data_IF_177139676115
#
_entry.id   IF_177139676115
#
_cell.length_a   1.000
_cell.length_b   1.000
_cell.length_c   1.000
_cell.angle_alpha   90.00
_cell.angle_beta   90.00
_cell.angle_gamma   90.00
#
_symmetry.space_group_name_H-M   'P 1'
#
loop_
_entity.id
_entity.type
_entity.pdbx_description
1 polymer ?
#
# COMPACT_ATOMS: atom_id res chain seq x y z
N UNK A 1 -29.21 -80.36 21.78
CA UNK A 1 -29.47 -79.23 22.88
C UNK A 1 -28.41 -78.15 22.39
N UNK A 2 -28.70 -77.20 22.35
CA UNK A 2 -27.81 -75.84 21.79
C UNK A 2 -27.26 -75.77 20.70
N UNK A 3 -27.72 -75.03 20.12
CA UNK A 3 -27.34 -74.14 18.78
C UNK A 3 -26.41 -73.02 19.29
N UNK A 4 -25.84 -72.40 18.23
CA UNK A 4 -25.43 -71.03 18.33
C UNK A 4 -23.64 -70.62 18.60
N UNK A 5 -23.26 -70.20 17.84
CA UNK A 5 -22.27 -68.83 17.51
C UNK A 5 -21.00 -68.57 16.96
N UNK A 6 -21.36 -68.31 16.09
CA UNK A 6 -20.38 -66.84 15.46
C UNK A 6 -19.19 -67.87 14.11
N UNK A 7 -19.56 -67.81 13.09
CA UNK A 7 -19.01 -66.98 11.70
C UNK A 7 -18.36 -65.91 12.08
N UNK A 8 -17.21 -65.30 12.38
CA UNK A 8 -16.97 -64.02 11.97
C UNK A 8 -15.35 -63.88 12.53
N UNK A 9 -14.36 -64.82 12.45
CA UNK A 9 -13.04 -64.54 12.93
C UNK A 9 -11.91 -64.57 11.62
N UNK A 10 -12.41 -63.80 10.71
CA UNK A 10 -11.39 -63.27 9.69
C UNK A 10 -11.29 -62.28 9.26
N UNK A 11 -12.46 -61.60 9.59
CA UNK A 11 -12.57 -60.25 9.27
C UNK A 11 -12.12 -59.35 10.12
N UNK A 12 -11.45 -59.56 11.02
CA UNK A 12 -10.55 -58.30 12.18
C UNK A 12 -9.05 -58.22 12.14
N UNK A 13 -8.32 -58.81 10.92
CA UNK A 13 -6.89 -58.89 10.74
C UNK A 13 -6.69 -57.65 10.23
N UNK A 14 -7.46 -57.24 9.31
CA UNK A 14 -7.47 -55.66 7.93
C UNK A 14 -7.97 -54.61 8.33
N UNK A 15 -8.41 -54.77 9.62
CA UNK A 15 -9.20 -53.13 10.05
C UNK A 15 -7.98 -52.53 10.90
N UNK A 16 -7.20 -52.90 11.13
CA UNK A 16 -5.44 -52.68 11.88
C UNK A 16 -4.46 -52.33 10.71
N UNK A 17 -4.72 -51.63 9.68
CA UNK A 17 -3.71 -51.17 8.63
C UNK A 17 -4.09 -49.73 7.91
N UNK A 18 -5.39 -49.38 8.31
CA UNK A 18 -5.76 -48.12 7.84
C UNK A 18 -5.35 -46.86 8.71
N UNK A 19 -4.55 -47.11 10.35
CA UNK A 19 -4.23 -45.74 10.44
C UNK A 19 -2.78 -45.53 10.03
N UNK A 20 -2.18 -45.70 9.30
CA UNK A 20 -0.87 -45.64 9.32
C UNK A 20 -0.57 -44.83 7.92
N UNK A 21 -1.56 -44.11 7.10
CA UNK A 21 -1.61 -43.09 6.29
C UNK A 21 -2.36 -41.90 5.92
N UNK A 22 -2.53 -41.68 7.48
CA UNK A 22 -2.36 -39.54 7.43
C UNK A 22 -1.33 -39.32 7.73
N UNK A 23 -0.08 -39.24 7.50
CA UNK A 23 1.39 -38.70 6.81
C UNK A 23 1.59 -38.15 5.78
N UNK A 24 0.49 -37.96 4.68
CA UNK A 24 0.87 -36.66 3.53
C UNK A 24 0.01 -35.57 4.03
N UNK A 25 -0.22 -34.39 4.82
CA UNK A 25 -0.52 -33.09 5.06
C UNK A 25 1.01 -31.80 4.95
N UNK A 26 1.40 -32.62 4.80
CA UNK A 26 3.29 -31.61 4.35
C UNK A 26 3.34 -30.98 3.10
N UNK A 27 2.65 -31.13 2.29
CA UNK A 27 2.20 -30.43 0.79
C UNK A 27 1.47 -29.08 1.06
N UNK A 28 0.29 -29.32 1.52
CA UNK A 28 -0.45 -28.29 1.64
C UNK A 28 0.20 -27.47 2.54
N UNK A 29 0.48 -27.31 3.58
CA UNK A 29 1.37 -26.83 4.58
C UNK A 29 2.43 -25.68 3.92
N UNK A 30 3.17 -26.20 3.10
CA UNK A 30 4.19 -25.75 2.46
C UNK A 30 3.91 -24.47 1.77
N UNK A 31 2.49 -24.44 1.08
CA UNK A 31 2.03 -23.80 0.16
C UNK A 31 1.39 -22.72 1.17
N UNK A 32 0.99 -22.79 1.97
CA UNK A 32 0.13 -22.33 2.90
C UNK A 32 1.25 -21.14 3.68
N UNK A 33 2.13 -21.56 4.54
CA UNK A 33 3.22 -21.10 5.16
C UNK A 33 3.94 -19.93 3.87
N UNK A 34 4.68 -20.36 3.24
CA UNK A 34 5.23 -19.30 1.74
C UNK A 34 3.89 -18.51 1.73
N UNK A 35 2.96 -18.37 1.15
CA UNK A 35 1.56 -17.79 1.07
C UNK A 35 1.40 -16.84 2.39
N UNK A 36 1.83 -17.42 3.19
CA UNK A 36 1.46 -16.19 4.54
C UNK A 36 2.49 -15.38 4.56
N UNK A 37 3.45 -15.86 4.72
CA UNK A 37 4.98 -14.72 4.72
C UNK A 37 5.14 -13.87 3.26
N UNK A 38 4.80 -14.43 2.15
CA UNK A 38 4.93 -13.72 0.66
C UNK A 38 3.50 -12.11 1.33
N UNK A 39 2.13 -12.59 1.49
CA UNK A 39 1.79 -11.68 1.48
C UNK A 39 1.70 -10.42 2.98
N UNK A 40 2.61 -11.07 4.18
CA UNK A 40 3.08 -10.30 5.36
C UNK A 40 4.48 -9.20 4.77
N UNK A 41 5.12 -10.17 3.49
CA UNK A 41 6.28 -9.17 3.39
C UNK A 41 5.66 -7.97 2.20
N UNK A 42 4.66 -8.71 1.46
CA UNK A 42 3.83 -7.10 0.53
C UNK A 42 3.17 -6.45 1.38
N UNK A 43 2.23 -6.99 2.47
CA UNK A 43 1.92 -5.88 3.38
C UNK A 43 2.71 -4.74 4.16
N UNK A 44 3.72 -5.43 4.72
CA UNK A 44 4.73 -4.80 5.00
C UNK A 44 6.07 -3.53 3.92
N UNK A 45 6.09 -4.22 3.13
CA UNK A 45 6.36 -3.35 2.10
C UNK A 45 5.37 -1.93 1.81
N UNK A 46 4.36 -2.43 1.93
CA UNK A 46 3.35 -1.24 1.32
C UNK A 46 2.97 -0.60 2.49
N UNK A 47 3.04 -0.98 3.82
CA UNK A 47 2.98 0.18 4.64
C UNK A 47 4.26 0.93 5.01
N UNK A 48 5.44 0.64 5.02
CA UNK A 48 6.90 1.25 4.67
C UNK A 48 6.91 2.08 3.17
N UNK A 49 6.62 1.48 2.49
CA UNK A 49 6.07 2.71 0.92
C UNK A 49 5.27 4.06 1.55
N UNK A 50 4.45 3.63 2.40
CA UNK A 50 3.32 4.80 2.83
C UNK A 50 3.74 5.83 3.59
N UNK A 51 4.06 5.16 4.77
CA UNK A 51 5.37 6.27 5.69
C UNK A 51 6.35 6.90 4.79
N UNK A 52 7.06 5.98 4.11
CA UNK A 52 8.01 7.04 3.25
C UNK A 52 7.09 8.22 2.70
N UNK A 53 6.03 7.66 1.61
CA UNK A 53 5.80 9.08 0.91
C UNK A 53 4.70 9.64 1.69
N UNK A 54 4.16 9.92 2.81
CA UNK A 54 3.69 10.74 3.58
C UNK A 54 4.85 11.20 4.45
N UNK A 55 5.50 10.67 5.29
CA UNK A 55 6.52 11.50 6.19
C UNK A 55 8.03 11.41 5.96
N UNK A 56 8.68 10.63 4.83
CA UNK A 56 9.76 10.15 4.95
C UNK A 56 10.55 9.33 6.07
N UNK A 57 9.77 8.78 6.81
CA UNK A 57 9.19 7.92 7.64
C UNK A 57 10.30 6.47 7.45
N UNK A 58 11.42 6.14 7.96
CA UNK A 58 12.25 4.19 8.25
C UNK A 58 11.81 4.57 9.20
N UNK A 59 10.98 3.36 10.07
CA UNK A 59 10.80 3.12 10.93
C UNK A 59 12.37 1.51 11.73
N UNK A 60 12.52 2.20 12.74
CA UNK A 60 13.18 1.28 13.13
C UNK A 60 12.67 -0.33 13.06
N UNK A 61 13.58 -1.46 12.71
CA UNK A 61 12.58 -3.09 12.32
C UNK A 61 13.18 -3.63 13.14
N UNK A 62 12.35 -4.90 13.85
CA UNK A 62 13.19 -5.81 14.03
C UNK A 62 14.06 -6.88 12.75
N UNK A 63 14.88 -7.06 13.17
CA UNK A 63 16.18 -8.00 12.48
C UNK A 63 16.83 -9.45 13.22
N UNK A 64 16.88 -10.37 12.50
CA UNK A 64 17.90 -11.58 12.99
C UNK A 64 17.19 -12.63 12.59
N UNK A 65 15.90 -12.93 12.13
CA UNK A 65 14.96 -14.02 11.20
C UNK A 65 15.74 -14.10 9.64
N UNK A 66 16.20 -15.74 9.15
CA UNK A 66 16.45 -15.71 7.70
C UNK A 66 15.12 -14.76 6.96
N UNK A 67 15.70 -14.98 5.53
CA UNK A 67 14.88 -13.92 4.75
C UNK A 67 14.04 -15.50 4.37
N UNK A 68 14.27 -16.53 4.48
CA UNK A 68 13.46 -18.29 3.69
C UNK A 68 13.83 -19.35 4.41
N UNK A 69 13.30 -20.16 5.23
CA UNK A 69 13.75 -21.04 5.76
C UNK A 69 12.79 -22.36 5.55
N UNK A 70 13.24 -23.25 5.59
CA UNK A 70 12.76 -24.61 5.38
C UNK A 70 12.22 -25.31 6.51
N UNK A 71 13.18 -25.08 7.60
CA UNK A 71 12.45 -25.58 8.83
C UNK A 71 11.47 -24.67 10.14
N UNK A 72 10.61 -25.44 10.72
CA UNK A 72 9.09 -24.85 10.84
C UNK A 72 9.90 -23.99 12.37
N UNK A 73 10.97 -23.92 12.80
CA UNK A 73 11.68 -22.56 13.93
C UNK A 73 11.82 -21.37 13.07
N UNK A 74 12.65 -21.72 12.16
CA UNK A 74 12.76 -20.43 11.02
C UNK A 74 11.68 -19.80 10.54
N UNK A 75 10.64 -20.26 10.31
CA UNK A 75 9.29 -20.26 9.44
C UNK A 75 8.59 -19.72 10.71
N UNK A 76 8.21 -19.65 11.75
CA UNK A 76 7.83 -19.73 12.53
C UNK A 76 8.89 -17.69 13.15
N UNK A 77 9.99 -18.03 13.54
CA UNK A 77 10.64 -16.78 13.75
C UNK A 77 10.70 -15.35 12.56
N UNK A 78 10.52 -16.20 11.18
CA UNK A 78 9.98 -15.19 10.13
C UNK A 78 8.68 -14.73 10.88
N UNK A 79 7.66 -15.58 10.46
CA UNK A 79 6.29 -14.93 11.14
C UNK A 79 5.71 -13.94 12.02
N UNK A 80 7.16 -14.19 12.99
CA UNK A 80 6.52 -13.48 14.40
C UNK A 80 7.55 -12.17 14.33
N UNK A 81 8.51 -12.14 13.99
CA UNK A 81 9.62 -10.61 12.83
C UNK A 81 8.81 -10.18 12.40
N UNK A 82 8.02 -10.44 11.12
CA UNK A 82 6.83 -9.98 9.69
C UNK A 82 6.08 -9.28 10.41
N UNK A 83 5.58 -9.72 11.64
CA UNK A 83 3.92 -9.73 12.05
C UNK A 83 4.49 -8.12 13.25
N UNK A 84 5.56 -8.50 14.12
CA UNK A 84 6.27 -7.20 14.57
C UNK A 84 6.42 -6.00 14.19
N UNK A 85 7.00 -6.30 12.95
CA UNK A 85 7.47 -4.65 12.18
C UNK A 85 6.16 -4.77 11.17
N UNK A 86 5.34 -5.07 11.12
CA UNK A 86 3.83 -4.81 10.35
C UNK A 86 3.46 -4.13 11.31
N UNK A 87 3.40 -4.42 12.90
CA UNK A 87 2.08 -3.55 13.95
C UNK A 87 3.31 -1.98 14.53
N UNK A 88 4.29 -2.00 14.32
CA UNK A 88 5.47 -1.47 14.08
C UNK A 88 5.27 0.00 13.43
N UNK A 89 4.99 -0.51 11.73
CA UNK A 89 4.54 0.49 10.39
C UNK A 89 3.19 0.90 10.46
N UNK A 90 2.32 -0.02 11.08
CA UNK A 90 0.97 0.05 11.34
C UNK A 90 0.95 1.26 12.44
N UNK A 91 1.46 1.09 13.79
CA UNK A 91 1.63 2.07 14.64
C UNK A 91 2.11 3.58 14.58
N UNK A 92 3.04 3.59 13.34
CA UNK A 92 3.74 5.10 12.83
C UNK A 92 2.61 5.53 12.46
N UNK A 93 2.11 4.48 11.29
CA UNK A 93 1.10 5.07 10.07
C UNK A 93 -0.19 5.87 11.14
N UNK A 94 -0.78 5.40 12.16
CA UNK A 94 -2.38 5.37 12.81
C UNK A 94 -1.48 6.99 13.13
N UNK A 95 -0.69 7.37 13.82
CA UNK A 95 0.07 8.70 14.61
C UNK A 95 0.17 9.50 13.47
N UNK A 96 0.37 9.43 12.22
CA UNK A 96 0.17 10.25 10.67
C UNK A 96 -1.22 10.60 10.62
N UNK A 97 -2.19 9.51 10.51
CA UNK A 97 -3.51 9.55 10.57
C UNK A 97 -4.23 10.04 11.62
N UNK A 98 -4.56 10.00 12.74
CA UNK A 98 -4.62 11.07 14.05
C UNK A 98 -4.12 12.13 14.09
N UNK A 99 -2.93 13.06 13.46
CA UNK A 99 -2.51 14.04 13.02
C UNK A 99 -3.24 14.71 12.00
N UNK A 100 -3.27 14.25 10.84
CA UNK A 100 -4.06 14.50 9.52
C UNK A 100 -5.65 14.76 9.94
N UNK A 101 -6.42 13.64 10.55
CA UNK A 101 -7.90 14.09 11.15
C UNK A 101 -7.58 15.22 11.97
N UNK A 102 -6.81 15.51 13.27
CA UNK A 102 -6.65 16.46 13.45
C UNK A 102 -6.50 18.25 13.12
N UNK A 103 -5.62 17.97 11.86
CA UNK A 103 -5.24 18.76 11.11
C UNK A 103 -6.57 19.48 10.37
N UNK A 104 -7.16 18.54 9.58
CA UNK A 104 -8.62 18.70 9.19
C UNK A 104 -9.65 19.53 9.66
N UNK A 105 -9.59 19.61 11.29
CA UNK A 105 -11.01 19.99 12.20
C UNK A 105 -10.06 21.59 12.05
N UNK A 106 -9.24 21.93 12.20
CA UNK A 106 -8.79 22.78 12.76
C UNK A 106 -6.91 23.46 12.07
N UNK A 107 -7.48 23.56 10.85
CA UNK A 107 -6.17 23.74 9.95
C UNK A 107 -5.27 24.99 9.89
N UNK A 108 -3.51 24.98 10.33
CA UNK A 108 -3.06 25.72 10.27
C UNK A 108 -2.62 26.80 9.53
N UNK A 109 -1.83 27.73 8.88
CA UNK A 109 -1.27 28.04 8.03
C UNK A 109 -0.31 27.13 7.46
N UNK A 110 0.07 26.57 6.24
CA UNK A 110 0.91 25.79 5.50
C UNK A 110 0.62 24.05 5.71
N UNK A 111 -0.77 24.02 6.77
CA UNK A 111 -1.36 22.67 6.52
C UNK A 111 -2.37 22.01 5.42
N UNK A 112 -2.83 23.21 4.80
CA UNK A 112 -3.79 23.21 3.49
C UNK A 112 -3.22 23.83 2.47
N UNK A 113 -3.23 22.69 0.93
CA UNK A 113 -3.03 23.51 -0.34
C UNK A 113 -4.58 23.23 -1.11
N UNK A 114 -4.36 23.83 -2.18
CA UNK A 114 -5.19 23.49 -3.45
C UNK A 114 -4.51 23.99 -4.36
N UNK A 115 -4.47 22.53 -5.07
CA UNK A 115 -3.55 22.21 -6.46
C UNK A 115 -4.83 22.59 -7.63
N UNK A 116 -4.11 23.50 -8.66
CA UNK A 116 -5.30 23.38 -9.69
C UNK A 116 -4.29 23.11 -11.04
N UNK A 117 -4.73 22.44 -12.21
CA UNK A 117 -4.29 22.04 -13.56
C UNK A 117 -4.80 23.02 -14.05
N UNK A 118 -3.95 24.00 -14.93
CA UNK A 118 -4.74 24.70 -15.30
C UNK A 118 -5.02 24.37 -16.98
N UNK A 119 -3.54 23.53 -17.30
CA UNK A 119 -3.85 22.54 -18.68
C UNK A 119 -2.79 21.12 -18.23
N UNK A 120 -3.65 20.62 -19.07
CA UNK A 120 -3.32 19.03 -19.24
C UNK A 120 -3.09 18.63 -20.53
N UNK A 121 -2.41 18.04 -20.52
CA UNK A 121 -1.76 17.32 -22.25
C UNK A 121 -1.52 15.97 -22.01
N UNK A 122 -1.85 14.62 -22.78
CA UNK A 122 -0.98 13.64 -23.04
C UNK A 122 0.06 14.19 -24.15
N UNK A 123 1.13 12.99 -24.47
CA UNK A 123 2.27 13.07 -25.75
C UNK A 123 1.34 13.22 -27.40
N UNK A 124 0.26 12.98 -27.14
CA UNK A 124 -0.67 13.01 -28.15
C UNK A 124 -1.26 14.26 -28.11
N UNK A 125 -1.54 15.12 -27.67
CA UNK A 125 -1.90 16.72 -27.41
C UNK A 125 -3.78 16.66 -27.25
N UNK A 126 -4.03 14.97 -26.51
CA UNK A 126 -5.34 15.17 -25.88
C UNK A 126 -5.66 15.74 -25.08
N UNK A 127 -6.51 16.79 -24.44
CA UNK A 127 -6.58 18.15 -23.59
C UNK A 127 -7.59 17.21 -22.47
N UNK A 128 -7.50 17.13 -21.02
CA UNK A 128 -7.62 16.95 -19.88
C UNK A 128 -8.15 17.96 -19.45
N UNK A 129 -9.35 17.68 -18.34
CA UNK A 129 -10.06 18.81 -16.92
C UNK A 129 -9.53 18.12 -15.99
N UNK A 130 -9.63 18.27 -14.76
CA UNK A 130 -9.63 18.25 -13.25
C UNK A 130 -10.25 19.36 -12.44
N UNK A 131 -11.03 18.93 -11.77
CA UNK A 131 -11.28 19.57 -10.62
C UNK A 131 -10.22 20.37 -9.81
N UNK A 132 -10.59 21.24 -9.25
CA UNK A 132 -8.90 21.59 -8.46
C UNK A 132 -9.04 20.56 -7.23
N UNK A 133 -7.76 20.12 -6.49
CA UNK A 133 -7.88 19.53 -5.61
C UNK A 133 -7.41 19.81 -4.42
N UNK A 134 -8.11 19.83 -3.33
CA UNK A 134 -8.16 20.28 -1.70
C UNK A 134 -7.28 19.17 -1.15
N UNK A 135 -5.58 19.38 -0.93
CA UNK A 135 -4.60 18.91 -0.07
C UNK A 135 -4.85 18.89 0.90
N UNK A 136 -4.67 18.27 2.35
CA UNK A 136 -4.43 18.49 3.63
C UNK A 136 -2.20 17.99 3.68
N UNK A 137 -1.65 18.87 4.48
CA UNK A 137 -0.19 18.00 4.77
C UNK A 137 -0.36 16.47 5.63
N UNK A 138 0.35 15.98 5.29
CA UNK A 138 0.08 13.97 5.41
C UNK A 138 -0.63 13.33 4.32
N UNK A 139 -1.57 14.27 3.29
CA UNK A 139 -2.39 13.53 2.69
C UNK A 139 -1.99 13.23 1.37
N UNK A 140 -2.79 11.63 1.39
CA UNK A 140 -2.65 11.07 0.34
C UNK A 140 -4.08 11.18 -0.77
N UNK A 141 -4.62 11.69 -2.04
CA UNK A 141 -5.80 11.52 -2.53
C UNK A 141 -5.18 11.23 -3.72
N UNK A 142 -6.52 10.98 -4.28
CA UNK A 142 -6.78 10.07 -5.73
C UNK A 142 -7.49 11.89 -7.03
N UNK A 143 -6.42 12.60 -7.83
CA UNK A 143 -6.71 13.28 -8.57
C UNK A 143 -7.43 12.86 -9.95
N UNK A 144 -8.56 13.35 -10.55
CA UNK A 144 -9.06 12.30 -11.40
C UNK A 144 -9.15 13.42 -12.51
N UNK A 145 -8.68 13.03 -13.63
CA UNK A 145 -8.59 13.73 -14.80
C UNK A 145 -9.48 13.28 -15.58
N UNK A 146 -10.35 14.18 -16.50
CA UNK A 146 -11.36 13.40 -17.70
C UNK A 146 -11.05 14.31 -19.10
N UNK A 147 -11.28 13.35 -20.40
CA UNK A 147 -10.78 13.83 -21.47
C UNK A 147 -12.32 14.46 -21.71
N UNK A 148 -12.36 15.61 -22.81
CA UNK A 148 -13.52 15.45 -23.23
C UNK A 148 -14.12 14.33 -24.21
N UNK A 149 -13.65 12.92 -24.60
CA UNK A 149 -13.64 11.78 -25.56
C UNK A 149 -14.21 10.95 -24.23
N UNK A 150 -14.31 11.30 -22.71
CA UNK A 150 -14.55 10.72 -21.45
C UNK A 150 -13.92 9.39 -20.79
N UNK A 151 -12.36 9.82 -21.50
CA UNK A 151 -11.12 8.99 -21.15
C UNK A 151 -10.37 9.42 -19.68
N UNK A 152 -11.02 8.59 -18.75
CA UNK A 152 -10.37 8.98 -17.13
C UNK A 152 -8.46 8.55 -16.84
N UNK A 153 -8.09 9.39 -16.20
CA UNK A 153 -7.14 9.23 -15.68
C UNK A 153 -7.00 9.46 -14.53
N UNK A 154 -6.17 8.47 -13.52
CA UNK A 154 -6.58 9.48 -12.26
C UNK A 154 -5.09 8.99 -11.18
N UNK A 155 -4.22 10.45 -10.86
CA UNK A 155 -3.07 10.34 -10.51
C UNK A 155 -3.67 10.47 -9.23
N UNK A 156 -2.53 9.31 -8.76
CA UNK A 156 -1.83 9.57 -7.07
C UNK A 156 -1.16 10.95 -6.69
N UNK A 157 -1.85 11.59 -5.63
CA UNK A 157 -1.30 12.96 -5.27
C UNK A 157 -0.46 12.68 -3.40
N UNK A 158 -0.02 13.16 -2.93
CA UNK A 158 0.64 12.71 -1.75
C UNK A 158 1.15 14.23 -1.03
N UNK A 159 1.01 14.82 -0.62
CA UNK A 159 1.84 15.65 0.12
C UNK A 159 1.94 15.56 1.28
N UNK A 160 3.38 15.53 1.35
CA UNK A 160 4.38 15.13 2.88
C UNK A 160 4.47 16.03 3.84
N UNK A 161 4.32 15.16 5.27
CA UNK A 161 4.64 16.22 6.00
C UNK A 161 5.88 17.08 5.79
N UNK A 162 7.04 16.94 5.34
CA UNK A 162 7.93 17.60 5.10
C UNK A 162 7.79 19.06 3.99
N UNK A 163 6.63 19.00 3.78
CA UNK A 163 5.86 19.92 2.60
C UNK A 163 6.28 19.57 1.20
N UNK A 164 6.83 18.55 0.37
CA UNK A 164 6.78 18.36 -0.31
C UNK A 164 5.74 17.30 -1.44
N UNK A 165 5.55 17.97 -2.65
CA UNK A 165 4.44 17.26 -3.29
C UNK A 165 5.03 16.50 -4.40
N UNK A 166 4.00 15.44 -3.93
CA UNK A 166 4.58 13.73 -5.04
C UNK A 166 3.30 13.44 -5.91
N UNK A 167 3.73 13.50 -7.57
CA UNK A 167 2.55 12.91 -7.83
C UNK A 167 2.91 11.76 -8.79
N UNK A 168 2.21 10.85 -8.59
CA UNK A 168 2.75 9.54 -9.22
C UNK A 168 4.03 8.94 -8.97
N UNK A 169 4.02 9.65 -7.46
CA UNK A 169 5.24 8.94 -6.52
C UNK A 169 6.87 10.06 -7.38
N UNK A 170 6.64 11.21 -8.45
CA UNK A 170 7.72 11.79 -8.53
C UNK A 170 7.52 13.44 -7.53
N UNK A 171 9.01 13.39 -7.01
CA UNK A 171 8.74 15.06 -6.46
C UNK A 171 8.73 15.83 -7.61
N UNK A 172 7.61 16.75 -6.96
CA UNK A 172 7.14 17.95 -8.20
C UNK A 172 7.81 19.51 -7.72
N UNK A 173 6.87 19.62 -6.23
CA UNK A 173 7.32 21.07 -5.70
C UNK A 173 7.67 20.86 -4.07
N UNK A 174 8.07 21.65 -3.59
CA UNK A 174 7.90 22.08 -1.94
C UNK A 174 6.83 22.79 -1.97
N UNK A 175 6.03 22.84 -1.47
CA UNK A 175 4.88 23.49 -0.90
C UNK A 175 4.80 24.13 0.48
N UNK A 176 5.10 25.52 0.93
CA UNK A 176 5.19 26.29 1.83
C UNK A 176 4.04 27.92 1.62
N UNK A 177 4.01 27.99 3.07
CA UNK A 177 3.15 29.20 2.83
C UNK A 177 3.85 29.91 1.74
N UNK A 178 5.39 30.43 1.79
CA UNK A 178 6.34 31.61 0.94
C UNK A 178 6.06 30.84 -0.52
N UNK A 179 5.63 29.96 -0.97
CA UNK A 179 5.93 29.31 -2.04
C UNK A 179 5.06 30.44 -3.07
N UNK A 180 5.66 30.79 -4.44
CA UNK A 180 5.20 31.37 -5.32
C UNK A 180 3.26 30.63 -5.86
N UNK A 181 2.55 31.33 -6.15
CA UNK A 181 0.98 30.75 -6.89
C UNK A 181 1.26 30.89 -7.84
N UNK A 182 2.15 31.28 -8.57
CA UNK A 182 3.00 31.21 -10.07
C UNK A 182 2.79 29.35 -10.79
N UNK A 183 2.15 29.45 -11.53
CA UNK A 183 1.78 27.24 -12.59
C UNK A 183 2.70 27.43 -12.98
N UNK A 184 4.03 26.47 -12.68
CA UNK A 184 4.73 25.45 -13.21
C UNK A 184 4.44 24.46 -14.10
N UNK A 185 5.17 24.36 -15.34
CA UNK A 185 4.48 23.13 -16.14
C UNK A 185 5.74 21.75 -15.75
N UNK A 186 5.01 20.30 -15.59
CA UNK A 186 5.88 19.41 -15.02
C UNK A 186 5.37 18.00 -16.18
N UNK A 187 6.33 17.03 -16.36
CA UNK A 187 5.59 15.57 -16.74
C UNK A 187 5.44 15.04 -15.76
N UNK A 188 4.42 14.04 -16.31
CA UNK A 188 3.97 13.22 -14.97
C UNK A 188 3.70 12.08 -16.24
N UNK A 189 4.84 11.06 -15.42
CA UNK A 189 4.14 9.46 -15.75
C UNK A 189 3.43 8.97 -15.15
N UNK A 190 1.74 8.69 -16.28
CA UNK A 190 0.92 7.65 -15.44
C UNK A 190 1.10 5.95 -15.75
N UNK A 191 1.19 5.34 -14.67
CA UNK A 191 1.12 4.00 -14.51
C UNK A 191 -0.42 3.40 -14.56
N UNK A 192 -0.93 3.76 -14.46
CA UNK A 192 -2.40 3.11 -13.87
C UNK A 192 -2.23 1.77 -13.02
N UNK A 193 -1.37 1.62 -12.15
CA UNK A 193 -1.23 0.79 -10.65
C UNK A 193 0.06 -0.75 -11.53
N UNK A 194 0.67 -0.32 -12.85
CA UNK A 194 1.68 -0.93 -12.98
C UNK A 194 3.05 -0.20 -13.30
N UNK A 195 4.04 -1.29 -13.44
CA UNK A 195 5.40 -0.91 -12.68
C UNK A 195 5.60 -0.02 -14.40
N UNK A 196 5.67 -0.22 -15.28
CA UNK A 196 5.73 0.62 -16.74
C UNK A 196 4.51 1.79 -16.74
N UNK A 197 5.21 2.86 -17.25
CA UNK A 197 4.46 4.35 -17.52
C UNK A 197 3.64 3.92 -18.72
N UNK A 198 2.31 4.23 -18.78
CA UNK A 198 1.48 3.97 -19.50
C UNK A 198 1.01 4.84 -20.66
N UNK A 199 1.22 6.48 -20.01
CA UNK A 199 1.11 7.17 -20.57
C UNK A 199 2.17 8.61 -19.86
N UNK A 200 2.30 10.01 -20.70
CA UNK A 200 3.40 10.64 -20.45
C UNK A 200 2.20 12.07 -20.30
N UNK A 201 1.93 12.69 -19.60
CA UNK A 201 0.90 13.84 -19.64
C UNK A 201 1.50 15.39 -18.97
N UNK A 202 1.99 16.04 -19.79
CA UNK A 202 2.30 17.47 -19.43
C UNK A 202 1.07 18.37 -18.42
N UNK A 203 1.40 18.32 -17.08
CA UNK A 203 0.89 19.28 -16.52
C UNK A 203 1.56 20.27 -16.29
N UNK A 204 0.26 21.32 -16.83
CA UNK A 204 0.41 23.22 -15.93
C UNK A 204 0.01 23.19 -14.83
N UNK A 205 0.52 23.08 -13.51
CA UNK A 205 0.39 23.12 -12.00
C UNK A 205 0.36 24.55 -11.30
N UNK A 206 -0.82 24.86 -10.89
CA UNK A 206 -0.60 25.68 -10.05
C UNK A 206 -0.82 25.52 -8.51
N UNK A 207 -0.49 25.65 -7.71
CA UNK A 207 -0.58 25.57 -5.93
C UNK A 207 -0.63 26.41 -5.27
N UNK A 208 -1.25 27.00 -4.65
CA UNK A 208 -1.11 27.48 -3.44
C UNK A 208 -1.52 27.10 -1.90
N UNK A 209 -0.98 27.53 -1.13
CA UNK A 209 -1.03 27.26 0.40
C UNK A 209 -1.65 29.07 0.82
N UNK A 210 -2.77 28.48 1.36
CA UNK A 210 -3.33 30.21 1.79
C UNK A 210 -2.94 30.66 3.53
N UNK A 211 -2.49 31.61 3.25
CA UNK A 211 -2.43 31.70 4.74
C UNK A 211 -4.10 31.85 5.84
N UNK A 212 -3.70 30.82 6.57
CA UNK A 212 -5.06 30.94 7.48
C UNK A 212 -4.58 31.54 8.94
N UNK A 213 -5.88 32.53 9.55
CA UNK A 213 -5.89 32.95 10.18
C UNK A 213 -5.87 32.33 12.11
#
# INVERSE_FOLDING_TARGET
MKAVFYNSLKALCCILFISSLIACSSIETKSAVKQTRDQQQIELATLLDRLWQRAHIIPTLQQGAPLISTAEAGQKAIAEQNQHNISVAKAALSKLDQALVERKQEPSTGDLAVLTAVNIRDAQQHIYYAEPLTLYRSEGAQWRLMSATGQEVVLNVIWNEEGNLYIEGQDTMNLSPSSPDTPITLQVFYYAGKVLAQASMTLELQAKVPRLN
#
